data_IF_169122549835
#
_entry.id   IF_169122549835
#
_cell.length_a   1.000
_cell.length_b   1.000
_cell.length_c   1.000
_cell.angle_alpha   90.00
_cell.angle_beta   90.00
_cell.angle_gamma   90.00
#
_symmetry.space_group_name_H-M   'P 1'
#
loop_
_entity.id
_entity.type
_entity.pdbx_description
1 polymer ?
#
# COMPACT_ATOMS: atom_id res chain seq x y z
N UNK A 1 -6.09 -40.65 -14.28
CA UNK A 1 -5.66 -39.95 -13.94
C UNK A 1 -5.43 -38.95 -14.78
N UNK A 2 -6.05 -37.20 -14.48
CA UNK A 2 -5.74 -36.68 -15.75
C UNK A 2 -4.81 -35.41 -15.07
N UNK A 3 -4.88 -35.10 -13.69
CA UNK A 3 -3.72 -33.96 -12.66
C UNK A 3 -2.71 -33.67 -13.38
N UNK A 4 -1.92 -34.85 -14.04
CA UNK A 4 -0.63 -34.81 -14.01
C UNK A 4 -0.55 -34.37 -15.98
N UNK A 5 -1.38 -34.85 -16.57
CA UNK A 5 -1.37 -34.91 -17.91
C UNK A 5 -1.55 -33.95 -18.73
N UNK A 6 -2.95 -32.93 -18.21
CA UNK A 6 -3.55 -31.91 -19.03
C UNK A 6 -2.87 -30.44 -18.65
N UNK A 7 -2.25 -30.03 -19.19
CA UNK A 7 -1.59 -28.27 -18.80
C UNK A 7 -2.99 -27.46 -19.14
N UNK A 8 -3.10 -27.43 -17.93
CA UNK A 8 -4.48 -26.45 -17.35
C UNK A 8 -3.86 -24.77 -16.74
N UNK A 9 -3.41 -25.08 -16.48
CA UNK A 9 -2.59 -24.04 -15.16
C UNK A 9 -2.32 -23.19 -16.03
N UNK A 10 -2.52 -21.56 -15.89
CA UNK A 10 -1.95 -20.42 -16.79
C UNK A 10 -1.16 -19.72 -16.02
N UNK A 11 0.01 -19.04 -16.71
CA UNK A 11 1.08 -18.33 -16.01
C UNK A 11 1.09 -17.50 -16.96
N UNK A 12 0.54 -15.96 -16.89
CA UNK A 12 0.05 -14.75 -17.54
C UNK A 12 1.31 -14.03 -17.21
N UNK A 13 2.14 -13.10 -18.10
CA UNK A 13 3.11 -12.35 -17.94
C UNK A 13 2.58 -11.19 -18.29
N UNK A 14 2.52 -10.35 -18.13
CA UNK A 14 2.40 -9.08 -18.25
C UNK A 14 3.57 -7.87 -17.77
N UNK A 15 4.67 -7.46 -19.21
CA UNK A 15 5.29 -6.67 -19.60
C UNK A 15 4.98 -4.62 -19.08
N UNK A 16 5.56 -4.69 -17.66
CA UNK A 16 5.25 -3.23 -17.59
C UNK A 16 5.93 -2.27 -18.20
N UNK A 17 7.64 -2.52 -18.27
CA UNK A 17 8.57 -1.75 -19.00
C UNK A 17 8.10 -1.31 -20.44
N UNK A 18 7.77 -2.57 -21.21
CA UNK A 18 7.27 -1.62 -22.22
C UNK A 18 6.31 -1.68 -22.86
N UNK A 19 5.15 -1.51 -21.35
CA UNK A 19 3.68 -0.91 -22.32
C UNK A 19 3.90 0.65 -21.95
N UNK A 20 2.97 1.34 -23.28
CA UNK A 20 2.56 2.70 -23.56
C UNK A 20 1.67 2.86 -22.87
N UNK A 21 0.45 2.55 -22.11
CA UNK A 21 -1.09 2.87 -22.02
C UNK A 21 -0.75 3.25 -20.70
N UNK A 22 0.16 2.75 -19.26
CA UNK A 22 0.27 3.01 -18.05
C UNK A 22 1.35 3.99 -18.23
N UNK A 23 0.86 5.47 -17.03
CA UNK A 23 1.55 6.62 -16.64
C UNK A 23 2.68 5.24 -15.53
N UNK A 24 3.76 6.56 -15.57
CA UNK A 24 5.07 5.78 -14.47
C UNK A 24 4.56 5.60 -13.20
N UNK A 25 3.69 6.60 -12.57
CA UNK A 25 2.98 6.29 -11.45
C UNK A 25 2.18 5.08 -11.01
N UNK A 26 1.32 4.85 -11.96
CA UNK A 26 0.60 3.51 -12.36
C UNK A 26 1.33 2.56 -12.00
N UNK A 27 2.62 2.48 -12.74
CA UNK A 27 3.57 1.45 -13.01
C UNK A 27 4.50 0.77 -11.95
N UNK A 28 4.49 2.23 -11.31
CA UNK A 28 5.37 2.14 -9.98
C UNK A 28 4.20 1.89 -8.62
N UNK A 29 3.22 1.96 -9.01
CA UNK A 29 2.04 1.31 -7.97
C UNK A 29 1.63 -0.24 -8.21
N UNK A 30 1.25 -0.64 -9.59
CA UNK A 30 1.63 -2.04 -9.77
C UNK A 30 2.52 -2.85 -9.91
N UNK A 31 3.89 -2.57 -9.90
CA UNK A 31 5.33 -3.21 -9.25
C UNK A 31 5.35 -3.23 -7.67
N UNK A 32 4.60 -2.25 -6.95
CA UNK A 32 4.41 -2.78 -5.21
C UNK A 32 3.14 -3.59 -5.11
N UNK A 33 2.17 -3.83 -5.65
CA UNK A 33 1.01 -4.59 -5.44
C UNK A 33 1.09 -5.84 -6.14
N UNK A 34 1.73 -5.97 -7.33
CA UNK A 34 1.94 -7.38 -8.15
C UNK A 34 3.32 -8.24 -7.57
N UNK A 35 3.71 -9.60 -7.68
CA UNK A 35 4.80 -10.56 -7.82
C UNK A 35 5.15 -10.14 -9.16
N UNK A 36 6.51 -9.57 -9.25
CA UNK A 36 7.45 -9.11 -10.47
C UNK A 36 8.19 -10.95 -10.62
N UNK A 37 8.98 -10.76 -11.63
CA UNK A 37 9.61 -12.27 -12.22
C UNK A 37 11.02 -10.80 -12.51
N UNK A 38 12.41 -11.56 -12.44
CA UNK A 38 13.67 -10.95 -12.68
C UNK A 38 13.67 -9.78 -13.88
N UNK A 39 13.14 -10.18 -14.54
CA UNK A 39 12.66 -9.20 -16.06
C UNK A 39 12.10 -7.77 -15.63
N UNK A 40 10.88 -7.94 -14.34
CA UNK A 40 9.95 -6.62 -14.03
C UNK A 40 9.09 -7.32 -14.57
N UNK A 41 8.74 -8.14 -14.89
CA UNK A 41 7.15 -8.20 -15.67
C UNK A 41 6.49 -8.89 -14.31
N UNK A 42 4.82 -8.04 -14.90
CA UNK A 42 3.87 -8.91 -13.75
C UNK A 42 3.32 -10.50 -14.13
N UNK A 43 3.57 -11.28 -12.72
CA UNK A 43 3.09 -12.59 -12.91
C UNK A 43 2.33 -13.11 -12.15
N UNK A 44 0.67 -13.42 -13.03
CA UNK A 44 -0.55 -14.03 -12.54
C UNK A 44 -0.68 -15.28 -13.10
N UNK A 45 -1.19 -15.98 -12.20
CA UNK A 45 -1.32 -17.44 -12.32
C UNK A 45 -2.24 -17.63 -11.47
N UNK A 46 -3.38 -18.91 -12.96
CA UNK A 46 -4.53 -19.63 -12.60
C UNK A 46 -4.28 -20.67 -12.60
N UNK A 47 -5.15 -21.69 -11.58
CA UNK A 47 -5.21 -23.01 -11.76
C UNK A 47 -6.47 -23.82 -11.16
N UNK A 48 -7.69 -23.07 -11.29
CA UNK A 48 -8.77 -22.77 -10.70
C UNK A 48 -10.22 -24.38 -11.28
N UNK A 49 -9.65 -24.29 -12.92
CA UNK A 49 -10.40 -25.01 -13.04
C UNK A 49 -9.60 -26.21 -13.91
N UNK A 50 -10.04 -27.29 -14.17
CA UNK A 50 -9.49 -28.44 -15.39
C UNK A 50 -9.66 -27.68 -17.16
N UNK A 51 -10.05 -26.37 -17.19
CA UNK A 51 -10.19 -25.84 -18.22
C UNK A 51 -8.82 -25.05 -18.47
N UNK A 52 -8.28 -25.05 -19.58
CA UNK A 52 -6.82 -23.53 -20.11
C UNK A 52 -7.94 -22.51 -20.43
N UNK A 53 -8.79 -22.45 -21.19
CA UNK A 53 -9.30 -21.13 -21.56
C UNK A 53 -10.14 -20.54 -20.09
N UNK A 54 -10.93 -21.04 -19.64
CA UNK A 54 -11.21 -20.49 -18.05
C UNK A 54 -10.28 -20.14 -16.93
N UNK A 55 -9.03 -20.84 -17.14
CA UNK A 55 -8.14 -20.15 -16.34
C UNK A 55 -7.34 -19.54 -16.78
N UNK A 56 -7.35 -18.65 -18.22
CA UNK A 56 -6.75 -17.81 -18.90
C UNK A 56 -7.78 -16.43 -18.55
N UNK A 57 -8.88 -17.05 -19.01
CA UNK A 57 -10.15 -15.84 -18.26
C UNK A 57 -9.78 -15.43 -16.84
N UNK A 58 -9.87 -15.71 -15.85
CA UNK A 58 -9.21 -15.83 -14.56
C UNK A 58 -8.23 -15.27 -14.31
N UNK A 59 -6.99 -15.40 -15.25
CA UNK A 59 -5.88 -14.60 -14.78
C UNK A 59 -6.42 -13.28 -15.33
N UNK A 60 -6.76 -13.11 -16.66
CA UNK A 60 -7.15 -11.71 -16.90
C UNK A 60 -7.44 -10.64 -15.97
N UNK A 61 -8.93 -11.68 -15.55
CA UNK A 61 -9.66 -10.81 -14.42
C UNK A 61 -8.41 -10.33 -13.58
N UNK A 62 -7.84 -11.19 -12.82
CA UNK A 62 -7.22 -11.00 -11.89
C UNK A 62 -5.90 -9.57 -12.27
N UNK A 63 -5.35 -9.73 -13.54
CA UNK A 63 -4.11 -8.79 -13.49
C UNK A 63 -5.23 -7.27 -13.77
N UNK A 64 -6.81 -7.87 -14.55
CA UNK A 64 -7.09 -6.16 -14.85
C UNK A 64 -7.96 -6.10 -13.28
N UNK A 65 -8.35 -6.37 -12.35
CA UNK A 65 -8.07 -6.26 -10.84
C UNK A 65 -6.90 -5.24 -10.18
N UNK A 66 -5.92 -6.18 -10.40
CA UNK A 66 -4.33 -5.47 -9.89
C UNK A 66 -4.42 -4.38 -10.30
N UNK A 67 -4.37 -3.59 -11.88
CA UNK A 67 -4.45 -2.83 -12.68
C UNK A 67 -5.49 -1.80 -12.28
N UNK A 68 -6.83 -1.78 -12.14
CA UNK A 68 -7.62 -1.30 -11.21
C UNK A 68 -7.63 -1.01 -9.41
N UNK A 69 -6.60 -1.37 -9.19
CA UNK A 69 -5.99 -1.04 -7.82
C UNK A 69 -4.65 -0.16 -8.16
N UNK A 70 -3.97 -0.53 -8.68
CA UNK A 70 -2.99 0.23 -9.11
C UNK A 70 -3.36 2.08 -9.50
N UNK A 71 -4.38 2.12 -10.08
CA UNK A 71 -4.67 3.06 -10.70
C UNK A 71 -5.25 4.25 -9.42
N UNK A 72 -6.10 3.73 -8.45
CA UNK A 72 -6.22 4.52 -7.39
C UNK A 72 -5.23 5.07 -6.72
N UNK A 73 -5.05 6.64 -6.73
CA UNK A 73 -4.11 7.46 -6.73
C UNK A 73 -4.03 7.38 -4.83
N UNK A 74 -3.34 7.00 -3.93
CA UNK A 74 -3.22 7.04 -2.45
C UNK A 74 -3.19 8.87 -2.33
N UNK A 75 -4.55 8.91 -1.38
CA UNK A 75 -4.74 10.21 -0.59
C UNK A 75 -3.54 10.97 0.12
N UNK A 76 -2.85 12.08 -0.27
CA UNK A 76 -1.81 12.35 0.17
C UNK A 76 -2.36 13.06 1.87
N UNK A 77 -1.79 12.36 2.75
CA UNK A 77 -2.47 12.47 3.97
C UNK A 77 -1.37 13.99 4.44
N UNK A 78 -2.07 15.02 4.77
CA UNK A 78 -1.11 16.33 5.22
C UNK A 78 -1.17 16.13 6.70
N UNK A 79 0.13 16.44 7.61
CA UNK A 79 0.04 15.95 8.76
C UNK A 79 -1.21 16.85 9.74
N UNK A 80 -1.42 16.41 10.38
CA UNK A 80 -2.16 17.84 11.57
C UNK A 80 -1.39 18.22 12.65
N UNK A 81 -1.47 19.72 12.75
CA UNK A 81 -0.80 20.76 13.33
C UNK A 81 -1.39 20.37 14.99
N UNK A 82 -0.82 20.34 16.12
CA UNK A 82 -1.40 19.96 17.51
C UNK A 82 -2.30 20.98 17.42
N UNK A 83 -3.51 20.65 18.01
CA UNK A 83 -4.46 21.47 18.46
C UNK A 83 -4.46 22.67 19.19
N UNK A 84 -5.50 23.68 19.05
CA UNK A 84 -5.17 25.03 20.36
C UNK A 84 -5.53 24.31 21.22
N UNK A 85 -6.38 23.33 21.83
CA UNK A 85 -6.75 23.09 23.29
C UNK A 85 -5.35 21.98 23.40
N UNK A 86 -4.51 21.53 22.69
CA UNK A 86 -3.17 20.89 23.28
C UNK A 86 -2.35 22.01 23.38
N UNK A 87 -2.38 22.66 22.97
CA UNK A 87 -1.24 24.08 23.25
C UNK A 87 -1.23 24.56 24.15
N UNK A 88 -2.71 24.71 24.32
CA UNK A 88 -3.09 25.78 25.76
C UNK A 88 -2.81 24.57 26.95
N UNK A 89 -3.28 23.35 26.89
CA UNK A 89 -2.74 22.53 28.42
C UNK A 89 -1.29 22.69 28.51
N UNK A 90 -0.66 22.41 27.51
CA UNK A 90 0.77 22.54 27.61
C UNK A 90 1.35 24.11 28.19
N UNK A 91 0.69 25.08 28.06
CA UNK A 91 1.08 26.09 28.63
C UNK A 91 0.43 26.25 29.86
N UNK A 92 -0.61 26.28 30.34
CA UNK A 92 -1.13 25.71 31.88
C UNK A 92 0.05 24.43 32.72
N UNK A 93 0.09 23.51 32.08
CA UNK A 93 0.59 22.44 32.68
C UNK A 93 2.47 23.29 32.97
N UNK A 94 2.54 23.89 32.12
CA UNK A 94 4.47 24.62 32.05
C UNK A 94 3.73 25.58 33.52
N UNK A 95 3.14 26.50 33.61
CA UNK A 95 2.60 27.79 34.40
C UNK A 95 2.87 26.82 35.74
N UNK A 96 1.70 25.94 36.17
CA UNK A 96 1.41 25.03 37.16
C UNK A 96 2.95 23.78 37.43
N UNK A 97 3.37 23.64 36.69
CA UNK A 97 4.89 23.31 37.37
C UNK A 97 5.85 24.45 37.41
N UNK A 98 6.15 25.73 36.77
CA UNK A 98 6.40 26.61 37.49
C UNK A 98 6.34 26.79 38.99
N UNK A 99 5.36 27.42 39.40
CA UNK A 99 4.54 28.17 40.78
C UNK A 99 4.78 26.62 41.42
N UNK A 100 4.93 25.42 41.62
CA UNK A 100 5.17 24.50 42.41
C UNK A 100 6.19 24.43 42.42
N UNK A 101 7.55 24.82 41.11
CA UNK A 101 8.66 24.89 41.62
C UNK A 101 9.18 26.09 42.41
N UNK A 102 8.77 26.90 42.22
CA UNK A 102 8.89 28.65 43.35
C UNK A 102 8.48 28.30 44.76
N UNK A 103 7.09 27.55 44.77
CA UNK A 103 6.63 27.38 46.15
C UNK A 103 7.69 26.20 46.94
N UNK A 104 8.61 25.90 46.40
CA UNK A 104 9.38 24.74 47.00
C UNK A 104 11.02 25.81 47.21
N UNK A 105 11.70 26.43 46.90
CA UNK A 105 12.57 27.58 47.27
C UNK A 105 12.68 27.88 48.82
N UNK A 106 13.69 28.19 49.26
CA UNK A 106 14.13 27.55 50.64
C UNK A 106 13.24 29.16 51.23
N UNK A 107 12.85 29.15 52.00
CA UNK A 107 11.92 30.25 52.53
C UNK A 107 12.93 30.45 53.85
N UNK A 108 13.24 31.63 53.27
CA UNK A 108 14.58 32.63 54.59
C UNK A 108 13.64 32.93 55.70
N UNK A 109 13.75 32.48 57.29
CA UNK A 109 13.02 33.08 57.65
C UNK A 109 14.31 34.27 58.70
#
# INVERSE_FOLDING_TARGET
QNVNKVSTKVDLRFDLAHDTVLHRDVKERLAQLAQLDADGRVIVTSERTRSQADNLEDARQKLAELVRRALVRPKIRKATKPSKGAQRRRLEAKAQRSAKKASRGKVDW
#
